data_IF_653650861549
#
_entry.id   IF_653650861549
#
_cell.length_a   1.000
_cell.length_b   1.000
_cell.length_c   1.000
_cell.angle_alpha   90.00
_cell.angle_beta   90.00
_cell.angle_gamma   90.00
#
_symmetry.space_group_name_H-M   'P 1'
#
loop_
_entity.id
_entity.type
_entity.pdbx_description
1 polymer ?
#
# COMPACT_ATOMS: atom_id res chain seq x y z
N UNK A 1 71.00 -15.43 13.45
CA UNK A 1 70.15 -14.65 13.11
C UNK A 1 68.51 -14.98 12.69
N UNK A 2 67.95 -14.87 13.60
CA UNK A 2 66.74 -15.72 13.64
C UNK A 2 65.32 -14.66 12.86
N UNK A 3 64.86 -14.95 11.60
CA UNK A 3 64.34 -13.89 10.79
C UNK A 3 63.04 -14.26 11.45
N UNK A 4 62.75 -13.37 12.25
CA UNK A 4 61.10 -13.47 12.65
C UNK A 4 59.96 -13.78 11.85
N UNK A 5 58.97 -14.09 11.66
CA UNK A 5 57.57 -14.50 11.20
C UNK A 5 57.16 -12.93 11.43
N UNK A 6 56.25 -12.04 10.43
CA UNK A 6 55.13 -10.96 10.91
C UNK A 6 54.17 -11.63 11.26
N UNK A 7 53.47 -11.42 12.88
CA UNK A 7 52.32 -11.15 12.87
C UNK A 7 51.71 -10.28 12.20
N UNK A 8 50.85 -10.56 11.95
CA UNK A 8 49.68 -9.33 11.44
C UNK A 8 47.94 -10.26 11.50
N UNK A 9 47.42 -9.22 12.06
CA UNK A 9 46.48 -9.76 13.53
C UNK A 9 45.38 -9.87 12.32
N UNK A 10 44.39 -10.87 13.54
CA UNK A 10 43.22 -11.27 12.94
C UNK A 10 42.45 -9.59 12.86
N UNK A 11 42.21 -9.19 11.94
CA UNK A 11 40.97 -8.81 11.80
C UNK A 11 39.95 -9.25 12.00
N UNK A 12 39.45 -9.35 13.40
CA UNK A 12 38.02 -9.57 13.66
C UNK A 12 37.09 -9.24 11.92
N UNK A 13 36.69 -10.32 11.86
CA UNK A 13 35.40 -9.78 10.90
C UNK A 13 34.12 -9.06 11.49
N UNK A 14 34.33 -7.83 11.37
CA UNK A 14 33.09 -7.33 11.74
C UNK A 14 32.15 -7.62 10.58
N UNK A 15 30.50 -8.68 11.26
CA UNK A 15 29.48 -8.73 10.48
C UNK A 15 29.12 -7.64 10.16
N UNK A 16 29.18 -7.20 8.44
CA UNK A 16 28.17 -5.95 8.01
C UNK A 16 26.76 -6.73 8.29
N UNK A 17 26.10 -5.90 8.89
CA UNK A 17 25.46 -5.89 9.09
C UNK A 17 24.40 -5.48 7.68
N UNK A 18 24.17 -5.96 6.99
CA UNK A 18 23.59 -6.04 5.76
C UNK A 18 21.99 -5.21 5.86
N UNK A 19 22.38 -4.11 5.67
CA UNK A 19 20.91 -3.19 6.03
C UNK A 19 20.63 -3.64 4.79
N UNK A 20 18.76 -4.41 4.90
CA UNK A 20 18.60 -4.78 3.54
C UNK A 20 17.98 -3.32 3.44
N UNK A 21 18.32 -3.05 2.18
CA UNK A 21 17.77 -1.88 1.50
C UNK A 21 16.34 -2.18 0.65
N UNK A 22 14.98 -1.88 1.71
CA UNK A 22 13.81 -2.17 1.21
C UNK A 22 13.49 -1.51 0.29
N UNK A 23 13.33 -2.52 -1.35
CA UNK A 23 12.84 -1.60 -2.83
C UNK A 23 11.95 -1.99 -2.76
N UNK A 24 10.91 -0.63 -2.87
CA UNK A 24 9.66 -0.72 -4.02
C UNK A 24 10.24 -0.66 -5.79
N UNK A 25 9.72 -1.45 -6.25
CA UNK A 25 9.35 -1.85 -7.35
C UNK A 25 8.40 -0.37 -8.21
N UNK A 26 7.23 -0.04 -7.20
CA UNK A 26 6.35 0.85 -7.35
C UNK A 26 6.19 1.41 -6.07
N UNK A 27 6.18 2.84 -6.20
CA UNK A 27 5.98 3.62 -4.97
C UNK A 27 4.51 4.83 -6.00
N UNK A 28 3.21 4.65 -4.75
CA UNK A 28 2.33 5.48 -5.32
C UNK A 28 2.06 6.32 -4.26
N UNK A 29 2.14 7.46 -4.74
CA UNK A 29 1.83 8.75 -4.21
C UNK A 29 0.42 9.47 -4.97
N UNK A 30 -0.86 8.92 -4.12
CA UNK A 30 -2.27 9.57 -4.61
C UNK A 30 -3.76 9.23 -3.51
N UNK A 31 -4.45 9.04 -4.36
CA UNK A 31 -5.95 9.08 -3.91
C UNK A 31 -6.45 7.61 -3.30
N UNK A 32 -6.93 7.69 -2.64
CA UNK A 32 -7.94 6.84 -1.67
C UNK A 32 -9.40 7.10 -1.51
N UNK A 33 -10.55 6.61 -1.78
CA UNK A 33 -11.85 6.95 -2.11
C UNK A 33 -12.75 5.61 -1.70
N UNK A 34 -13.65 5.50 -0.66
CA UNK A 34 -14.75 5.07 -0.33
C UNK A 34 -15.87 4.74 -1.63
N UNK A 35 -16.09 4.14 -2.59
CA UNK A 35 -17.19 4.38 -3.76
C UNK A 35 -18.80 3.97 -2.66
N UNK A 36 -19.49 4.68 -3.17
CA UNK A 36 -20.88 4.63 -2.35
C UNK A 36 -21.69 4.62 -3.54
N UNK A 37 -22.35 3.59 -3.76
CA UNK A 37 -22.79 3.03 -5.08
C UNK A 37 -24.56 2.71 -4.82
N UNK A 38 -25.06 3.72 -4.80
CA UNK A 38 -26.67 3.49 -5.01
C UNK A 38 -27.34 2.98 -6.26
N UNK A 39 -28.11 1.96 -6.16
CA UNK A 39 -28.80 1.28 -7.57
C UNK A 39 -30.44 1.80 -7.08
N UNK A 40 -30.43 2.78 -8.66
CA UNK A 40 -32.12 3.30 -8.77
C UNK A 40 -32.32 2.73 -9.97
N UNK A 41 -33.68 2.72 -10.21
CA UNK A 41 -34.71 1.95 -11.39
C UNK A 41 -34.08 3.08 -12.45
N UNK A 42 -33.77 4.82 -12.27
CA UNK A 42 -33.75 5.69 -12.89
C UNK A 42 -32.93 7.03 -12.18
N UNK A 43 -32.31 8.24 -12.91
CA UNK A 43 -31.53 8.91 -11.93
C UNK A 43 -32.52 9.94 -11.28
N UNK A 44 -32.62 10.14 -9.98
CA UNK A 44 -33.70 11.23 -9.46
C UNK A 44 -33.79 12.56 -10.12
N UNK A 45 -34.74 13.29 -10.26
CA UNK A 45 -35.07 14.89 -10.51
C UNK A 45 -34.39 15.53 -9.45
N UNK A 46 -34.34 16.75 -9.72
CA UNK A 46 -34.14 18.07 -8.64
C UNK A 46 -35.25 17.73 -7.84
N UNK A 47 -35.17 17.37 -6.45
CA UNK A 47 -36.28 17.65 -5.03
C UNK A 47 -36.81 16.41 -5.16
N UNK A 48 -36.38 15.11 -5.56
CA UNK A 48 -36.80 14.08 -5.76
C UNK A 48 -36.08 12.95 -4.70
N UNK A 49 -37.37 12.18 -4.07
CA UNK A 49 -36.87 11.21 -2.89
C UNK A 49 -37.04 10.16 -3.70
N UNK A 50 -36.32 9.07 -4.03
CA UNK A 50 -36.17 7.22 -4.68
C UNK A 50 -36.13 6.31 -3.55
N UNK A 51 -36.56 5.28 -3.70
CA UNK A 51 -36.17 4.04 -2.76
C UNK A 51 -35.40 3.49 -3.58
N UNK A 52 -34.21 3.47 -3.69
CA UNK A 52 -33.03 2.27 -4.35
C UNK A 52 -33.56 1.26 -4.18
N UNK A 53 -33.03 0.13 -4.94
CA UNK A 53 -32.68 -1.26 -4.77
C UNK A 53 -31.94 -2.30 -4.70
N UNK A 54 -30.42 -1.12 -4.21
CA UNK A 54 -29.42 -1.95 -3.59
C UNK A 54 -28.72 -1.26 -3.67
N UNK A 55 -28.04 -1.04 -2.14
CA UNK A 55 -26.43 0.00 -1.69
C UNK A 55 -25.49 -1.16 -1.84
N UNK A 56 -24.41 -0.61 -2.29
CA UNK A 56 -22.98 -1.72 -2.45
C UNK A 56 -21.89 -0.43 -1.70
N UNK A 57 -20.93 -0.57 -1.28
CA UNK A 57 -19.76 -0.24 -0.80
C UNK A 57 -18.67 -0.56 -1.36
N UNK A 58 -17.83 -0.15 -1.91
CA UNK A 58 -16.28 -0.36 -2.55
C UNK A 58 -14.93 0.32 -2.63
N UNK A 59 -13.88 -0.19 -2.62
CA UNK A 59 -12.77 0.76 -2.67
C UNK A 59 -12.28 1.28 -3.96
N UNK A 60 -12.81 2.69 -4.18
CA UNK A 60 -12.07 3.17 -5.76
C UNK A 60 -10.70 4.47 -4.97
N UNK A 61 -10.32 5.33 -5.76
CA UNK A 61 -9.58 6.09 -5.78
C UNK A 61 -8.46 5.87 -6.74
N UNK A 62 -7.86 6.67 -7.88
CA UNK A 62 -6.90 5.98 -8.74
C UNK A 62 -5.64 5.82 -8.45
N UNK A 63 -5.11 6.45 -7.55
CA UNK A 63 -3.84 5.82 -6.88
C UNK A 63 -3.62 4.42 -6.21
N UNK A 64 -4.95 4.32 -5.58
CA UNK A 64 -5.25 3.08 -4.64
C UNK A 64 -5.08 1.86 -5.71
N UNK A 65 -6.17 2.45 -6.78
CA UNK A 65 -6.71 1.46 -7.70
C UNK A 65 -5.67 0.92 -8.34
N UNK A 66 -4.43 2.19 -8.80
CA UNK A 66 -2.60 1.62 -9.78
C UNK A 66 -1.80 0.41 -8.74
N UNK A 67 -1.69 1.12 -7.86
CA UNK A 67 -1.16 0.54 -6.47
C UNK A 67 -1.37 -0.75 -6.15
N UNK A 68 -2.87 -1.29 -6.26
CA UNK A 68 -3.00 -2.59 -5.83
C UNK A 68 -3.09 -3.29 -6.97
N UNK A 69 -3.26 -3.07 -7.99
CA UNK A 69 -2.73 -3.53 -9.33
C UNK A 69 -1.76 -4.18 -9.35
N UNK A 70 -0.35 -3.05 -9.51
CA UNK A 70 0.81 -3.57 -9.47
C UNK A 70 1.23 -4.29 -8.94
N UNK A 71 0.69 -4.32 -6.96
CA UNK A 71 0.73 -6.04 -6.39
C UNK A 71 0.80 -7.18 -6.70
N UNK A 72 -0.81 -6.85 -6.96
CA UNK A 72 -1.65 -8.37 -7.94
C UNK A 72 -0.38 -8.69 -8.86
N UNK A 73 0.36 -7.68 -9.85
CA UNK A 73 1.01 -7.82 -10.82
C UNK A 73 1.92 -8.48 -10.11
N UNK A 74 2.83 -8.35 -9.09
CA UNK A 74 4.25 -9.01 -8.42
C UNK A 74 5.25 -8.15 -8.03
N UNK A 75 4.68 -6.61 -8.65
CA UNK A 75 5.53 -5.76 -7.90
C UNK A 75 5.76 -5.77 -6.75
N UNK A 76 6.75 -5.34 -6.01
CA UNK A 76 6.90 -4.36 -4.35
C UNK A 76 6.39 -3.23 -4.50
N UNK A 77 5.07 -3.11 -3.71
CA UNK A 77 4.32 -1.47 -3.86
C UNK A 77 3.86 -0.65 -2.18
N UNK A 78 4.46 -0.17 -2.36
CA UNK A 78 4.06 1.43 -1.41
C UNK A 78 2.96 1.88 -1.57
N UNK A 79 2.30 2.55 -0.81
CA UNK A 79 0.95 3.66 -0.92
C UNK A 79 1.45 4.64 0.13
N UNK A 80 1.30 5.82 -0.95
CA UNK A 80 1.44 7.05 0.12
C UNK A 80 -0.04 7.88 -0.25
N UNK A 81 -0.48 7.80 0.79
CA UNK A 81 -2.06 8.42 1.08
C UNK A 81 -1.98 9.44 2.46
N UNK A 82 -3.29 9.74 2.43
CA UNK A 82 -4.02 10.29 3.63
C UNK A 82 -5.48 9.57 4.12
N UNK A 83 -5.89 9.00 5.12
CA UNK A 83 -6.90 8.50 5.24
C UNK A 83 -7.50 9.06 6.57
N UNK A 84 -8.70 8.93 6.40
CA UNK A 84 -9.85 9.76 7.72
C UNK A 84 -9.30 8.62 9.05
N UNK A 85 -9.41 9.38 10.12
CA UNK A 85 -9.33 8.25 11.61
C UNK A 85 -11.25 8.01 11.97
N UNK A 86 -11.91 7.32 10.90
CA UNK A 86 -13.12 6.64 10.49
C UNK A 86 -13.09 5.31 10.22
N UNK A 87 -14.15 4.73 10.39
CA UNK A 87 -14.50 3.03 9.88
C UNK A 87 -13.81 3.28 8.31
N UNK A 88 -14.23 4.13 7.44
CA UNK A 88 -14.04 3.96 6.11
C UNK A 88 -12.30 4.13 5.64
N UNK A 89 -11.17 4.99 6.65
CA UNK A 89 -10.16 4.71 6.79
C UNK A 89 -9.63 3.29 7.27
N UNK A 90 -10.24 3.19 8.32
CA UNK A 90 -9.30 1.73 8.46
C UNK A 90 -10.26 0.47 8.10
N UNK A 91 -11.26 0.28 7.31
CA UNK A 91 -11.04 -0.75 5.61
C UNK A 91 -10.56 -0.39 4.95
N UNK A 92 -9.81 1.09 4.87
CA UNK A 92 -9.26 1.15 3.50
C UNK A 92 -7.76 0.47 3.83
N UNK A 93 -7.27 1.00 5.23
CA UNK A 93 -5.84 0.12 5.46
C UNK A 93 -5.99 -1.22 5.77
N UNK A 94 -6.97 -1.94 5.92
CA UNK A 94 -7.04 -3.66 5.92
C UNK A 94 -7.16 -3.76 4.61
N UNK A 95 -7.79 -3.26 3.45
CA UNK A 95 -7.75 -3.29 1.94
C UNK A 95 -6.10 -3.10 1.49
N UNK A 96 -5.71 -2.25 1.57
CA UNK A 96 -4.02 -2.44 1.39
C UNK A 96 -3.27 -3.68 1.91
N UNK A 97 -3.42 -4.01 3.48
CA UNK A 97 -3.38 -5.03 3.95
C UNK A 97 -3.39 -6.51 2.44
N UNK A 98 -4.94 -6.47 2.49
CA UNK A 98 -5.49 -7.68 1.96
C UNK A 98 -4.78 -7.33 0.89
N UNK A 99 -4.41 -6.76 0.23
CA UNK A 99 -3.71 -6.83 -1.27
C UNK A 99 -1.91 -6.78 -1.24
N UNK A 100 -1.04 -6.91 -0.31
CA UNK A 100 0.19 -6.69 -0.38
C UNK A 100 1.06 -5.35 -0.64
N UNK A 101 -0.01 -4.23 -0.21
CA UNK A 101 0.67 -2.78 -0.53
C UNK A 101 1.06 -2.52 1.09
N UNK A 102 2.52 -1.73 0.74
CA UNK A 102 2.82 -1.38 2.01
C UNK A 102 2.05 0.27 2.02
N UNK A 103 2.14 0.54 3.54
CA UNK A 103 1.46 1.74 3.89
C UNK A 103 1.91 2.56 5.30
#
# INVERSE_FOLDING_TARGET
MLATQPADEGRAKMSESTNEVIKFDVVVVGSCMTDLVSYVSRLPKAGETLHGSKFSMGFGGKGANQCIMAARLGCDTAMVAKLGKDSFGERYMQNFIDNNVDV
#
